data_IF_172882456026
#
_entry.id   IF_172882456026
#
_cell.length_a   1.000
_cell.length_b   1.000
_cell.length_c   1.000
_cell.angle_alpha   90.00
_cell.angle_beta   90.00
_cell.angle_gamma   90.00
#
_symmetry.space_group_name_H-M   'P 1'
#
loop_
_entity.id
_entity.type
_entity.pdbx_description
1 polymer ?
#
# COMPACT_ATOMS: atom_id res chain seq x y z
N UNK A 1 -35.19 15.29 11.12
CA UNK A 1 -33.74 14.74 10.76
C UNK A 1 -33.45 14.71 9.30
N UNK A 2 -32.68 15.93 8.99
CA UNK A 2 -32.76 15.82 7.90
C UNK A 2 -31.21 14.96 7.21
N UNK A 3 -31.09 14.53 6.30
CA UNK A 3 -29.92 13.62 5.45
C UNK A 3 -29.13 13.94 6.06
N UNK A 4 -28.25 14.91 5.79
CA UNK A 4 -27.05 15.96 6.33
C UNK A 4 -26.87 15.03 7.81
N UNK A 5 -28.25 15.37 8.70
CA UNK A 5 -27.84 15.09 9.97
C UNK A 5 -27.49 13.26 10.35
N UNK A 6 -28.32 12.61 9.52
CA UNK A 6 -28.00 10.89 9.86
C UNK A 6 -26.52 10.91 9.49
N UNK A 7 -25.99 11.51 8.01
CA UNK A 7 -24.60 11.24 7.87
C UNK A 7 -23.77 12.07 8.87
N UNK A 8 -24.05 13.19 9.43
CA UNK A 8 -23.55 13.58 10.52
C UNK A 8 -23.12 12.61 11.88
N UNK A 9 -24.75 12.09 12.39
CA UNK A 9 -24.87 10.92 13.15
C UNK A 9 -23.91 10.03 13.05
N UNK A 10 -23.88 9.31 11.67
CA UNK A 10 -23.15 8.45 11.39
C UNK A 10 -21.70 8.55 11.67
N UNK A 11 -21.26 9.23 10.93
CA UNK A 11 -19.50 9.86 11.34
C UNK A 11 -19.20 9.76 12.68
N UNK A 12 -19.71 10.78 13.52
CA UNK A 12 -19.79 10.55 15.17
C UNK A 12 -19.87 9.74 16.26
N UNK A 13 -20.59 8.25 15.22
CA UNK A 13 -20.60 7.41 15.98
C UNK A 13 -19.51 6.41 15.63
N UNK A 14 -19.07 6.74 14.93
CA UNK A 14 -17.39 5.53 14.56
C UNK A 14 -16.16 5.77 15.44
N UNK A 15 -15.50 5.08 15.45
CA UNK A 15 -14.19 4.62 16.38
C UNK A 15 -13.61 5.51 15.80
N UNK A 16 -12.27 6.04 16.64
CA UNK A 16 -11.05 6.53 16.57
C UNK A 16 -10.43 5.81 15.09
N UNK A 17 -9.91 4.62 15.22
CA UNK A 17 -9.43 4.13 13.98
C UNK A 17 -9.92 4.62 12.41
N UNK A 18 -11.02 5.54 12.20
CA UNK A 18 -12.34 5.90 11.27
C UNK A 18 -11.70 7.26 11.02
N UNK A 19 -11.24 7.80 12.19
CA UNK A 19 -10.88 9.51 11.90
C UNK A 19 -10.48 9.62 10.70
N UNK A 20 -9.40 9.42 9.46
CA UNK A 20 -8.90 9.72 8.54
C UNK A 20 -10.11 9.68 7.75
N UNK A 21 -11.14 8.76 7.64
CA UNK A 21 -12.09 8.72 6.56
C UNK A 21 -13.13 10.56 7.15
N UNK A 22 -13.56 10.42 8.91
CA UNK A 22 -14.50 11.43 8.67
C UNK A 22 -13.68 12.67 8.65
N UNK A 23 -12.68 12.84 8.44
CA UNK A 23 -11.53 14.07 8.17
C UNK A 23 -11.60 14.54 6.91
N UNK A 24 -11.66 13.36 5.96
CA UNK A 24 -11.57 13.82 4.44
C UNK A 24 -13.13 13.78 3.88
N UNK A 25 -13.94 13.53 4.36
CA UNK A 25 -15.60 14.03 4.51
C UNK A 25 -15.74 15.20 5.24
N UNK A 26 -15.43 15.84 6.03
CA UNK A 26 -15.42 16.73 6.62
C UNK A 26 -15.06 17.97 5.84
N UNK A 27 -13.53 17.80 5.39
CA UNK A 27 -12.44 18.40 4.05
C UNK A 27 -13.52 18.57 2.86
N UNK A 28 -14.23 17.88 2.68
CA UNK A 28 -15.07 17.74 1.20
C UNK A 28 -16.14 19.13 1.29
N UNK A 29 -15.94 19.64 0.43
CA UNK A 29 -16.73 20.73 -0.03
C UNK A 29 -18.20 20.42 -1.11
N UNK A 30 -17.96 18.86 -0.82
CA UNK A 30 -19.65 18.21 -1.55
C UNK A 30 -20.31 18.27 -0.47
N UNK A 31 -21.78 18.18 -1.22
CA UNK A 31 -23.27 17.81 -0.34
C UNK A 31 -23.10 16.24 0.63
N UNK A 32 -22.95 17.15 1.70
CA UNK A 32 -22.61 15.65 2.49
C UNK A 32 -24.07 14.38 2.96
N UNK A 33 -24.58 13.43 1.81
CA UNK A 33 -25.23 12.44 1.44
C UNK A 33 -25.17 10.97 2.95
N UNK A 34 -25.90 10.57 3.48
CA UNK A 34 -26.18 9.95 4.08
C UNK A 34 -25.57 8.28 3.22
N UNK A 35 -26.33 8.41 1.76
CA UNK A 35 -26.18 7.03 1.13
C UNK A 35 -24.09 7.04 0.89
N UNK A 36 -23.65 7.99 0.31
CA UNK A 36 -22.41 8.15 0.46
C UNK A 36 -21.38 7.94 1.18
N UNK A 37 -21.82 8.68 2.25
CA UNK A 37 -21.15 8.09 3.51
C UNK A 37 -21.35 6.62 4.20
N UNK A 38 -22.08 5.97 3.98
CA UNK A 38 -22.29 4.50 4.01
C UNK A 38 -21.40 3.85 2.92
N UNK A 39 -21.50 4.22 1.79
CA UNK A 39 -20.23 3.75 0.31
C UNK A 39 -19.21 3.65 0.83
N UNK A 40 -18.52 4.92 1.04
CA UNK A 40 -17.26 5.12 1.87
C UNK A 40 -17.07 4.29 3.17
N UNK A 41 -17.79 3.92 3.94
CA UNK A 41 -17.51 3.02 5.08
C UNK A 41 -17.60 1.94 4.90
N UNK A 42 -18.54 1.33 3.99
CA UNK A 42 -18.58 0.22 3.91
C UNK A 42 -17.20 -0.36 2.62
N UNK A 43 -16.25 0.57 1.51
CA UNK A 43 -15.40 0.53 1.06
C UNK A 43 -14.28 0.24 2.10
N UNK A 44 -14.19 1.29 3.18
CA UNK A 44 -13.11 1.41 4.03
C UNK A 44 -13.28 0.01 5.28
N UNK A 45 -14.14 -0.56 5.35
CA UNK A 45 -14.42 -1.97 6.32
C UNK A 45 -14.40 -3.20 4.83
N UNK A 46 -14.60 -3.15 4.36
CA UNK A 46 -13.79 -4.14 3.13
C UNK A 46 -12.40 -3.99 2.86
N UNK A 47 -11.67 -2.84 2.88
CA UNK A 47 -10.20 -2.60 2.52
C UNK A 47 -9.41 -2.94 4.25
N UNK A 48 -10.22 -3.01 4.88
CA UNK A 48 -9.14 -3.32 6.47
C UNK A 48 -9.74 -4.50 6.86
N UNK A 49 -11.02 -5.57 5.98
CA UNK A 49 -10.95 -6.81 6.36
C UNK A 49 -9.68 -7.34 5.84
N UNK A 50 -9.44 -6.85 4.35
CA UNK A 50 -8.62 -7.40 3.32
C UNK A 50 -7.39 -7.23 4.23
N UNK A 51 -6.83 -6.09 4.47
CA UNK A 51 -5.65 -6.13 5.38
C UNK A 51 -5.94 -6.94 6.78
N UNK A 52 -6.76 -7.19 8.07
CA UNK A 52 -6.66 -7.79 8.50
C UNK A 52 -6.84 -9.44 8.42
N UNK A 53 -7.23 -9.90 7.41
CA UNK A 53 -7.00 -11.00 6.97
C UNK A 53 -5.52 -11.37 6.22
N UNK A 54 -4.74 -10.38 6.40
CA UNK A 54 -3.62 -10.56 5.37
C UNK A 54 -2.76 -9.95 6.57
N UNK A 55 -3.20 -9.83 7.77
CA UNK A 55 -2.80 -9.69 8.98
C UNK A 55 -2.30 -10.82 10.21
N UNK A 56 -3.72 -11.19 10.03
CA UNK A 56 -4.52 -12.27 10.95
C UNK A 56 -3.19 -14.20 10.38
N UNK A 57 -3.26 -13.91 9.31
CA UNK A 57 -2.30 -14.81 8.69
C UNK A 57 -0.67 -14.94 8.94
N UNK A 58 -1.03 -13.76 9.38
CA UNK A 58 1.01 -13.86 9.78
C UNK A 58 1.20 -13.72 10.87
N UNK A 59 0.50 -14.87 12.04
CA UNK A 59 1.00 -15.85 12.77
C UNK A 59 1.44 -16.81 12.93
N UNK A 60 2.13 -16.95 11.64
CA UNK A 60 3.51 -17.64 11.10
C UNK A 60 3.82 -17.84 10.07
N UNK A 61 5.22 -17.20 9.94
CA UNK A 61 6.12 -17.47 9.01
C UNK A 61 5.76 -17.39 7.83
N UNK A 62 6.62 -16.24 7.03
CA UNK A 62 7.17 -15.93 5.77
C UNK A 62 6.16 -15.68 4.67
N UNK A 63 4.99 -15.03 4.64
CA UNK A 63 4.28 -14.18 3.81
C UNK A 63 4.65 -13.54 2.93
N UNK A 64 6.13 -12.77 2.64
CA UNK A 64 6.60 -11.64 2.00
C UNK A 64 6.88 -12.89 0.74
N UNK A 65 7.01 -14.01 0.37
CA UNK A 65 7.07 -15.01 -0.87
C UNK A 65 6.73 -15.14 -1.67
N UNK A 66 5.32 -14.56 -2.42
CA UNK A 66 4.38 -14.92 -2.83
C UNK A 66 4.76 -13.67 -4.42
N UNK A 67 5.51 -12.94 -4.56
CA UNK A 67 5.80 -12.36 -5.77
C UNK A 67 7.46 -12.64 -6.31
N UNK A 68 7.88 -13.26 -5.17
CA UNK A 68 9.40 -13.54 -5.51
C UNK A 68 10.02 -15.02 -5.44
N UNK A 69 8.96 -15.75 -6.50
CA UNK A 69 9.63 -16.47 -6.71
C UNK A 69 11.14 -16.73 -7.55
N UNK A 70 12.12 -17.34 -7.19
CA UNK A 70 13.28 -17.17 -7.81
C UNK A 70 14.01 -16.04 -8.31
N UNK A 71 14.37 -15.18 -7.56
CA UNK A 71 14.88 -14.25 -8.25
C UNK A 71 16.31 -13.93 -7.09
N UNK A 72 17.58 -15.09 -6.95
CA UNK A 72 18.49 -14.57 -6.06
C UNK A 72 18.85 -13.09 -7.11
N UNK A 73 19.41 -12.51 -5.82
CA UNK A 73 19.40 -11.17 -5.73
C UNK A 73 21.02 -11.64 -7.08
N UNK A 74 20.82 -11.01 -8.24
CA UNK A 74 21.59 -10.91 -8.83
C UNK A 74 23.19 -10.71 -9.06
N UNK A 75 23.81 -10.70 -8.63
CA UNK A 75 25.01 -10.42 -7.97
C UNK A 75 25.92 -10.27 -9.17
N UNK A 76 26.66 -9.15 -9.34
CA UNK A 76 27.47 -9.07 -10.43
C UNK A 76 29.07 -10.15 -10.48
N UNK A 77 28.59 -11.04 -11.03
CA UNK A 77 29.93 -11.25 -11.13
C UNK A 77 31.53 -10.86 -11.27
N UNK A 78 31.82 -9.60 -11.74
CA UNK A 78 32.59 -8.92 -12.26
C UNK A 78 33.38 -8.15 -11.10
N UNK A 79 32.01 -7.08 -10.43
CA UNK A 79 31.99 -5.99 -9.75
C UNK A 79 31.43 -7.04 -7.94
N UNK A 80 31.34 -7.89 -8.25
CA UNK A 80 30.60 -8.57 -6.83
C UNK A 80 29.42 -7.82 -5.84
N UNK A 81 28.83 -6.81 -6.64
CA UNK A 81 27.69 -5.67 -6.53
C UNK A 81 26.29 -6.85 -7.06
N UNK A 82 25.21 -6.38 -6.14
CA UNK A 82 23.59 -6.63 -6.01
C UNK A 82 22.85 -5.78 -6.96
N UNK A 83 22.02 -6.56 -7.96
CA UNK A 83 21.07 -5.49 -8.48
C UNK A 83 21.35 -5.14 -10.07
N UNK A 84 22.11 -6.11 -10.56
CA UNK A 84 22.93 -5.87 -12.14
C UNK A 84 23.44 -7.33 -12.31
N UNK A 85 23.72 -7.32 -13.57
CA UNK A 85 24.35 -8.64 -14.42
C UNK A 85 25.42 -8.01 -14.93
N UNK A 86 26.29 -8.98 -15.05
CA UNK A 86 27.87 -8.38 -15.60
C UNK A 86 27.66 -7.81 -16.97
N UNK A 87 26.82 -8.13 -17.79
CA UNK A 87 26.44 -7.08 -18.98
C UNK A 87 26.37 -5.78 -18.58
N UNK A 88 25.13 -5.31 -17.67
CA UNK A 88 25.26 -4.05 -16.96
C UNK A 88 25.96 -3.55 -15.99
N UNK A 89 27.03 -4.08 -16.31
CA UNK A 89 28.25 -3.74 -15.01
C UNK A 89 28.72 -2.22 -15.61
N UNK A 90 28.44 -1.22 -14.60
CA UNK A 90 29.11 0.37 -15.04
C UNK A 90 30.45 0.12 -14.82
N UNK A 91 30.77 -0.65 -13.80
CA UNK A 91 32.91 -0.83 -13.52
C UNK A 91 33.23 -1.44 -15.04
N UNK A 92 32.67 -2.56 -15.22
CA UNK A 92 33.20 -3.21 -17.02
C UNK A 92 33.29 -2.58 -17.80
N UNK A 93 31.91 -1.80 -17.96
CA UNK A 93 31.64 -0.67 -19.41
C UNK A 93 32.94 0.34 -19.30
N UNK A 94 33.31 1.04 -17.87
CA UNK A 94 34.45 1.72 -17.74
C UNK A 94 35.76 1.24 -17.98
N UNK A 95 35.91 -0.04 -17.60
CA UNK A 95 37.12 -0.17 -17.87
C UNK A 95 37.32 -0.80 -19.32
N UNK A 96 36.34 -1.13 -20.04
CA UNK A 96 36.43 -1.53 -21.43
C UNK A 96 36.49 -0.04 -22.27
N UNK A 97 35.81 0.75 -21.86
CA UNK A 97 35.68 1.88 -22.32
C UNK A 97 37.16 2.48 -22.31
N UNK A 98 38.21 2.43 -21.20
CA UNK A 98 39.13 3.12 -21.04
C UNK A 98 40.43 2.08 -21.34
N UNK A 99 40.13 2.23 -23.34
CA UNK A 99 40.76 1.17 -23.94
C UNK A 99 42.94 1.51 -23.42
N UNK A 100 43.16 0.88 -23.85
CA UNK A 100 45.11 1.02 -23.81
C UNK A 100 45.76 2.73 -23.57
#
# INVERSE_FOLDING_TARGET
MEDEDVAICLLRSLPKSYENVVLNLEMSSAELRSQDVVKVLTNEHIKRQGEKTATATVKTENAAKAFNTDREPRQCTYCGKLGHTVDKCWTKQKDENRGP
#
